data_IF_486569306735
#
_entry.id   IF_486569306735
#
_cell.length_a   1.000
_cell.length_b   1.000
_cell.length_c   1.000
_cell.angle_alpha   90.00
_cell.angle_beta   90.00
_cell.angle_gamma   90.00
#
_symmetry.space_group_name_H-M   'P 1'
#
loop_
_entity.id
_entity.type
_entity.pdbx_description
1 polymer ?
#
# COMPACT_ATOMS: atom_id res chain seq x y z
N UNK A 1 -4.81 -5.61 14.69
CA UNK A 1 -4.52 -4.26 13.99
C UNK A 1 -3.39 -3.31 14.51
N UNK A 2 -3.26 -4.06 16.15
CA UNK A 2 -2.47 -3.38 17.13
C UNK A 2 -0.79 -2.73 16.84
N UNK A 3 -0.68 -3.99 16.05
CA UNK A 3 1.07 -3.34 15.55
C UNK A 3 1.71 -2.50 14.40
N UNK A 4 -0.01 -2.23 13.43
CA UNK A 4 0.39 -1.32 12.05
C UNK A 4 0.08 -0.05 13.25
N UNK A 5 -0.25 0.41 14.24
CA UNK A 5 -0.93 1.28 15.04
C UNK A 5 -0.01 1.66 15.53
N UNK A 6 1.51 1.30 16.11
CA UNK A 6 2.77 1.06 16.82
C UNK A 6 3.56 2.15 15.69
N UNK A 7 3.83 3.32 16.46
CA UNK A 7 4.73 4.58 15.06
C UNK A 7 6.29 3.39 16.30
N UNK A 8 7.12 3.17 14.82
CA UNK A 8 8.52 3.20 14.51
C UNK A 8 9.27 4.25 14.44
N UNK A 9 10.85 4.49 14.53
CA UNK A 9 11.46 5.60 14.75
C UNK A 9 11.36 5.62 12.76
N UNK A 10 11.73 4.81 12.10
CA UNK A 10 12.17 4.49 11.01
C UNK A 10 10.64 4.52 10.04
N UNK A 11 9.15 4.47 10.43
CA UNK A 11 8.26 4.13 9.99
C UNK A 11 7.15 4.97 10.62
N UNK A 12 6.48 5.71 9.89
CA UNK A 12 5.10 6.49 10.70
C UNK A 12 4.26 5.34 10.31
N UNK A 13 3.12 5.40 11.54
CA UNK A 13 2.06 4.43 11.44
C UNK A 13 1.21 4.44 10.36
N UNK A 14 0.64 5.88 9.70
CA UNK A 14 -0.21 6.00 8.30
C UNK A 14 0.71 5.52 7.37
N UNK A 15 1.79 5.45 6.83
CA UNK A 15 2.60 4.81 5.70
C UNK A 15 2.26 2.99 5.84
N UNK A 16 2.77 2.90 6.69
CA UNK A 16 2.10 0.96 7.34
C UNK A 16 1.09 0.79 6.94
N UNK A 17 -0.08 1.54 7.50
CA UNK A 17 -1.72 1.45 7.66
C UNK A 17 -1.49 1.15 5.56
N UNK A 18 -1.32 2.56 5.24
CA UNK A 18 -1.56 2.51 3.84
C UNK A 18 -1.15 1.26 2.92
N UNK A 19 0.29 0.98 3.41
CA UNK A 19 1.07 0.11 2.31
C UNK A 19 0.42 -1.57 3.04
N UNK A 20 -0.33 -1.72 4.31
CA UNK A 20 -0.86 -3.00 4.60
C UNK A 20 -1.96 -3.23 3.82
N UNK A 21 -3.00 -1.96 3.86
CA UNK A 21 -4.58 -1.51 2.75
C UNK A 21 -4.18 -2.08 1.64
N UNK A 22 -3.54 -1.25 0.57
CA UNK A 22 -3.13 -1.56 -0.32
C UNK A 22 -2.40 -3.05 -0.43
N UNK A 23 -1.54 -3.63 0.08
CA UNK A 23 -0.84 -4.81 -0.25
C UNK A 23 -2.74 -6.09 -0.36
N UNK A 24 -3.31 -6.00 1.32
CA UNK A 24 -4.10 -6.69 1.15
C UNK A 24 -4.96 -7.01 0.08
N UNK A 25 -5.22 -5.48 -0.04
CA UNK A 25 -6.28 -5.63 -1.56
C UNK A 25 -5.98 -6.21 -2.65
N UNK A 26 -5.07 -5.92 -2.87
CA UNK A 26 -4.16 -6.24 -4.10
C UNK A 26 -3.82 -7.82 -4.12
N UNK A 27 -3.67 -8.30 -2.85
CA UNK A 27 -3.75 -10.08 -2.94
C UNK A 27 -4.69 -10.51 -2.81
N UNK A 28 -6.17 -10.07 -2.08
CA UNK A 28 -7.14 -10.10 -2.41
C UNK A 28 -8.15 -10.40 -3.55
N UNK A 29 -7.49 -9.02 -4.57
CA UNK A 29 -7.87 -8.72 -5.80
C UNK A 29 -7.39 -9.77 -6.63
N UNK A 30 -6.05 -10.19 -6.68
CA UNK A 30 -5.27 -11.53 -7.28
C UNK A 30 -5.90 -12.85 -7.17
N UNK A 31 -6.43 -13.22 -6.15
CA UNK A 31 -6.80 -14.53 -5.64
C UNK A 31 -8.26 -14.43 -6.42
N UNK A 32 -9.11 -13.43 -6.01
CA UNK A 32 -10.25 -13.28 -6.98
C UNK A 32 -9.99 -13.45 -8.14
N UNK A 33 -9.41 -12.86 -8.76
CA UNK A 33 -9.13 -12.93 -10.23
C UNK A 33 -8.51 -14.46 -10.43
N UNK A 34 -8.01 -14.76 -9.98
CA UNK A 34 -7.55 -16.07 -10.54
C UNK A 34 -8.48 -17.46 -10.32
N UNK A 35 -9.66 -17.37 -8.90
CA UNK A 35 -10.81 -17.57 -8.59
C UNK A 35 -11.97 -17.95 -9.78
N UNK A 36 -12.28 -16.26 -9.99
CA UNK A 36 -13.37 -16.34 -11.06
C UNK A 36 -13.35 -16.42 -12.67
N UNK A 37 -12.07 -16.10 -12.89
CA UNK A 37 -11.69 -15.86 -14.30
C UNK A 37 -10.28 -16.67 -14.90
N UNK A 38 -9.83 -17.61 -14.24
CA UNK A 38 -8.84 -18.22 -14.34
C UNK A 38 -7.29 -17.54 -14.48
N UNK A 39 -7.38 -16.18 -14.40
CA UNK A 39 -6.37 -15.28 -14.83
C UNK A 39 -5.20 -15.14 -13.60
N UNK A 40 -4.16 -15.07 -13.59
CA UNK A 40 -3.23 -15.46 -12.45
C UNK A 40 -2.66 -13.97 -13.15
N UNK A 41 -2.35 -12.81 -12.95
CA UNK A 41 -1.32 -11.94 -12.96
C UNK A 41 0.58 -12.23 -11.94
N UNK A 42 1.43 -12.03 -13.13
CA UNK A 42 2.76 -12.15 -12.70
C UNK A 42 2.74 -11.31 -10.97
N UNK A 43 3.44 -11.54 -9.94
CA UNK A 43 4.06 -10.93 -8.90
C UNK A 43 4.19 -10.05 -9.27
N UNK A 44 5.15 -9.57 -10.39
CA UNK A 44 5.79 -8.29 -10.40
C UNK A 44 4.53 -6.82 -10.74
N UNK A 45 3.59 -7.59 -11.40
CA UNK A 45 2.66 -6.53 -11.68
C UNK A 45 1.91 -6.31 -10.89
N UNK A 46 1.26 -7.46 -9.89
CA UNK A 46 0.86 -7.12 -8.47
C UNK A 46 1.51 -6.23 -8.14
N UNK A 47 2.98 -6.43 -7.69
CA UNK A 47 4.04 -5.65 -6.64
C UNK A 47 3.85 -4.02 -7.29
N UNK A 48 4.16 -3.83 -8.53
CA UNK A 48 4.16 -2.42 -9.15
C UNK A 48 2.48 -2.22 -8.87
N UNK A 49 1.20 -2.70 -8.97
CA UNK A 49 -0.03 -2.08 -8.48
C UNK A 49 -0.52 -1.94 -7.05
N UNK A 50 0.30 -2.46 -6.31
CA UNK A 50 0.65 -1.90 -4.55
C UNK A 50 1.44 -0.95 -4.67
N UNK A 51 2.36 -0.33 -5.27
CA UNK A 51 3.43 0.19 -5.10
C UNK A 51 2.28 1.69 -5.81
N UNK A 52 2.12 1.51 -6.69
CA UNK A 52 1.43 3.12 -7.48
C UNK A 52 0.00 3.25 -6.70
N UNK A 53 -0.48 2.20 -5.73
CA UNK A 53 -1.81 2.59 -5.22
C UNK A 53 -1.23 3.31 -3.68
N UNK A 54 -0.45 2.66 -3.36
CA UNK A 54 0.13 3.28 -2.10
C UNK A 54 0.92 4.83 -2.68
N UNK A 55 1.63 5.06 -3.55
CA UNK A 55 2.09 6.58 -4.27
C UNK A 55 0.79 7.47 -4.45
N UNK A 56 0.01 6.98 -4.75
CA UNK A 56 -1.68 7.63 -5.74
C UNK A 56 -2.57 8.01 -4.16
N UNK A 57 -2.69 7.01 -3.37
CA UNK A 57 -2.93 7.61 -1.98
C UNK A 57 -2.24 8.76 -1.26
N UNK A 58 -1.04 8.31 -0.77
CA UNK A 58 -0.09 9.61 -0.98
C UNK A 58 -0.49 11.04 -1.04
N UNK A 59 0.09 11.20 -2.80
CA UNK A 59 -0.35 12.08 -3.40
C UNK A 59 -1.60 12.57 -3.21
N UNK A 60 -2.83 12.02 -3.45
CA UNK A 60 -4.23 12.48 -3.10
C UNK A 60 -4.17 12.81 -1.94
N UNK A 61 -3.33 13.29 -0.97
CA UNK A 61 -3.55 13.38 0.44
C UNK A 61 -2.14 14.51 1.05
N UNK A 62 -1.89 14.75 0.14
CA UNK A 62 -0.54 15.53 -0.16
C UNK A 62 -0.68 16.96 1.48
N UNK A 63 -1.98 17.60 0.88
CA UNK A 63 -2.16 18.85 2.08
C UNK A 63 -2.59 18.43 3.46
N UNK A 64 -2.65 16.91 3.77
CA UNK A 64 -3.17 16.75 5.23
C UNK A 64 -1.34 16.44 5.59
N UNK A 65 -1.16 17.20 6.99
CA UNK A 65 -0.15 17.25 7.65
C UNK A 65 0.24 15.48 8.09
N UNK A 66 -0.46 14.78 8.39
CA UNK A 66 -0.26 13.27 8.43
C UNK A 66 0.09 12.86 6.92
N UNK A 67 0.17 13.25 6.00
CA UNK A 67 0.94 12.80 5.00
C UNK A 67 1.84 13.30 4.35
N UNK A 68 2.32 14.64 4.99
CA UNK A 68 3.33 15.15 4.86
C UNK A 68 4.81 14.31 4.82
N UNK A 69 5.63 14.52 3.67
CA UNK A 69 7.00 13.74 3.81
C UNK A 69 6.68 12.14 3.68
N UNK A 70 5.53 11.93 3.62
CA UNK A 70 5.20 10.20 3.37
C UNK A 70 5.75 9.64 2.12
N UNK A 71 5.77 10.56 0.85
CA UNK A 71 6.09 10.16 -0.38
C UNK A 71 7.74 9.69 -0.06
N UNK A 72 8.20 10.69 0.95
CA UNK A 72 10.08 10.46 0.67
C UNK A 72 10.08 9.21 1.17
N UNK A 73 9.96 9.12 2.57
CA UNK A 73 9.79 7.58 3.08
C UNK A 73 9.28 6.68 2.68
N UNK A 74 8.39 6.76 1.37
CA UNK A 74 8.11 5.31 0.42
C UNK A 74 9.26 5.13 -0.10
N UNK A 75 10.07 6.27 -1.04
CA UNK A 75 10.97 5.83 -2.03
C UNK A 75 12.28 5.87 -1.70
N UNK A 76 12.84 6.27 -0.25
CA UNK A 76 13.79 5.55 0.27
C UNK A 76 14.18 4.05 0.48
#
# INVERSE_FOLDING_TARGET
MSWIRKPSSATPSTLKMVAVQATVYHLWKQRNNSLHNGVCLPPQTVVRFIDREVRNVITGRRGRKRFEGLMVRWLS
#
